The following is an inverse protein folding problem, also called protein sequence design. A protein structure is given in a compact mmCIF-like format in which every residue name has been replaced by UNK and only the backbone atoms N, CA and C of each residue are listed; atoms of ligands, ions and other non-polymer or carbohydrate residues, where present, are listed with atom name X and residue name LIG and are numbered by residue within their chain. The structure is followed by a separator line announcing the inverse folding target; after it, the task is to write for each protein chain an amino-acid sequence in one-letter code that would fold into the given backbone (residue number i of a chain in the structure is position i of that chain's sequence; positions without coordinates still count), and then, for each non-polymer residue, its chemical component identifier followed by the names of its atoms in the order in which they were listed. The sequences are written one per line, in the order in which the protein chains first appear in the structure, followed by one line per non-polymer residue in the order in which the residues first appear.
data_IF_420638820478
#
_entry.id   IF_420638820478
#
_cell.length_a   1.000
_cell.length_b   1.000
_cell.length_c   1.000
_cell.angle_alpha   90.00
_cell.angle_beta   90.00
_cell.angle_gamma   90.00
#
_symmetry.space_group_name_H-M   'P 1'
#
loop_
_entity.id
_entity.type
_entity.pdbx_description
1 polymer ?
#
# COMPACT_ATOMS: atom_id res chain seq x y z
N UNK A 1 -21.90 16.91 -5.54
CA UNK A 1 -20.66 17.20 -4.79
C UNK A 1 -20.75 16.44 -3.48
N UNK A 2 -21.46 16.03 -2.54
CA UNK A 2 -21.73 15.36 -1.35
C UNK A 2 -20.74 14.52 -1.11
N UNK A 3 -21.70 13.46 -1.71
CA UNK A 3 -21.16 12.04 -2.23
C UNK A 3 -19.18 11.84 -2.40
N UNK A 4 -18.94 12.77 -3.17
CA UNK A 4 -17.47 12.90 -3.23
C UNK A 4 -16.56 12.92 -1.94
N UNK A 5 -17.38 13.90 -1.30
CA UNK A 5 -16.03 14.74 -0.12
C UNK A 5 -16.95 13.45 1.16
N UNK A 6 -18.00 12.52 0.98
CA UNK A 6 -18.11 11.15 1.55
C UNK A 6 -17.12 10.18 1.24
N UNK A 7 -17.04 10.00 0.27
CA UNK A 7 -15.77 9.14 -0.62
C UNK A 7 -14.87 9.32 -0.22
N UNK A 8 -14.24 10.70 -0.11
CA UNK A 8 -12.98 10.97 -0.07
C UNK A 8 -13.03 10.92 1.06
N UNK A 9 -13.61 11.65 2.55
CA UNK A 9 -13.41 11.05 3.96
C UNK A 9 -13.03 9.33 4.23
N UNK A 10 -14.25 8.95 3.57
CA UNK A 10 -13.83 7.41 3.83
C UNK A 10 -13.03 6.57 3.41
N UNK A 11 -12.74 7.03 1.97
CA UNK A 11 -11.31 6.79 1.52
C UNK A 11 -9.93 7.02 2.38
N UNK A 12 -10.44 8.12 2.61
CA UNK A 12 -9.05 8.58 3.57
C UNK A 12 -8.86 7.81 5.14
N UNK A 13 -10.12 7.70 5.19
CA UNK A 13 -9.87 6.81 6.63
C UNK A 13 -9.27 5.49 6.18
N UNK A 14 -10.01 4.38 5.43
CA UNK A 14 -9.26 3.52 5.14
C UNK A 14 -7.81 3.64 4.89
N UNK A 15 -7.30 4.59 3.86
CA UNK A 15 -5.87 4.75 3.54
C UNK A 15 -5.10 4.90 4.91
N UNK A 16 -5.74 5.22 5.61
CA UNK A 16 -4.65 5.79 7.14
C UNK A 16 -5.01 4.52 8.11
N UNK A 17 -5.80 3.67 7.52
CA UNK A 17 -5.65 2.19 8.47
C UNK A 17 -4.45 1.11 8.25
N UNK A 18 -3.53 0.96 9.01
CA UNK A 18 -2.03 0.35 9.19
C UNK A 18 -2.28 -0.66 8.29
N UNK A 19 -1.05 -1.10 7.19
CA UNK A 19 -1.74 -2.01 6.43
C UNK A 19 0.02 -1.69 5.37
N UNK A 20 0.09 -2.55 4.42
CA UNK A 20 1.66 -2.94 4.03
C UNK A 20 2.11 -1.78 3.03
N UNK A 21 1.61 -1.02 2.33
CA UNK A 21 2.13 0.16 1.90
C UNK A 21 2.36 1.02 3.42
N UNK A 22 1.57 1.17 4.16
CA UNK A 22 1.57 2.33 4.55
C UNK A 22 3.04 1.89 6.10
N UNK A 23 3.02 0.87 5.86
CA UNK A 23 4.07 0.04 6.89
C UNK A 23 5.40 0.54 6.02
N UNK A 24 5.51 0.04 5.21
CA UNK A 24 6.99 0.27 3.42
C UNK A 24 6.70 1.75 3.98
N UNK A 25 6.05 2.85 3.20
CA UNK A 25 6.25 3.97 3.38
C UNK A 25 6.63 4.84 4.47
N UNK A 26 6.26 4.27 5.81
CA UNK A 26 7.25 4.10 7.04
C UNK A 26 8.44 4.00 7.70
N UNK A 27 8.57 2.45 7.12
CA UNK A 27 10.25 2.30 7.10
C UNK A 27 11.02 2.88 6.03
N UNK A 28 10.46 3.17 4.57
CA UNK A 28 11.15 3.48 3.67
C UNK A 28 11.40 5.18 4.39
N UNK A 29 10.58 5.51 5.01
CA UNK A 29 10.86 7.25 5.39
C UNK A 29 11.93 6.77 6.60
N UNK A 30 12.04 6.06 7.26
CA UNK A 30 13.28 5.93 8.87
C UNK A 30 14.22 5.61 7.96
N UNK A 31 13.99 4.89 6.70
CA UNK A 31 15.58 4.43 6.47
C UNK A 31 16.32 5.71 5.43
N UNK A 32 15.73 5.78 4.25
CA UNK A 32 16.25 6.60 3.37
C UNK A 32 15.46 8.09 3.28
N UNK A 33 14.64 8.80 4.05
CA UNK A 33 13.99 10.41 4.07
C UNK A 33 12.94 10.34 3.45
N UNK A 34 12.49 11.84 4.03
CA UNK A 34 11.01 11.71 2.85
C UNK A 34 11.43 12.19 1.63
N UNK A 35 12.42 12.61 0.82
CA UNK A 35 12.69 12.75 -0.95
C UNK A 35 12.75 11.05 -1.56
N UNK A 36 13.42 10.17 -0.92
CA UNK A 36 13.03 8.58 -1.99
C UNK A 36 11.91 8.22 -1.22
N UNK A 37 11.51 8.13 0.01
CA UNK A 37 10.42 7.63 0.30
C UNK A 37 9.38 8.50 -0.61
N UNK A 38 8.89 9.47 -0.76
CA UNK A 38 8.01 9.93 -1.23
C UNK A 38 7.67 9.52 -3.53
N UNK A 39 8.80 9.18 -3.67
CA UNK A 39 9.54 8.60 -4.68
C UNK A 39 8.74 7.07 -4.91
N UNK A 40 9.31 6.51 -3.76
CA UNK A 40 8.43 5.32 -3.18
C UNK A 40 7.20 5.12 -3.52
N UNK A 41 6.45 6.53 -2.85
CA UNK A 41 4.91 6.48 -3.07
C UNK A 41 4.32 6.53 -3.97
N UNK A 42 5.22 7.54 -5.13
CA UNK A 42 4.47 7.23 -6.54
C UNK A 42 5.03 6.34 -7.32
N UNK A 43 5.95 5.28 -7.07
CA UNK A 43 6.03 3.55 -6.99
C UNK A 43 4.41 2.87 -7.13
N UNK A 44 4.23 3.34 -5.50
CA UNK A 44 2.76 2.90 -5.06
C UNK A 44 1.77 3.50 -5.92
N UNK A 45 1.25 4.35 -6.20
CA UNK A 45 0.42 5.44 -6.89
C UNK A 45 0.24 4.59 -8.08
N UNK A 46 1.19 4.60 -8.75
CA UNK A 46 1.51 3.84 -10.45
C UNK A 46 0.94 2.68 -10.27
N UNK A 47 1.27 1.86 -9.06
CA UNK A 47 0.53 0.05 -9.46
C UNK A 47 -1.10 0.44 -9.28
N UNK A 48 -1.42 1.24 -8.49
CA UNK A 48 -2.92 1.78 -8.24
C UNK A 48 -3.60 1.94 -9.08
N UNK A 49 -2.94 3.33 -10.28
CA UNK A 49 -3.41 3.59 -11.85
C UNK A 49 -3.39 2.66 -12.55
N UNK A 50 -2.67 1.58 -12.31
CA UNK A 50 -2.97 0.74 -13.20
C UNK A 50 -4.37 -0.68 -13.06
N UNK A 51 -4.42 -0.61 -11.95
CA UNK A 51 -5.30 -1.69 -11.16
C UNK A 51 -6.75 -0.80 -11.56
N UNK A 52 -7.04 0.11 -10.75
CA UNK A 52 -7.96 1.46 -11.41
C UNK A 52 -8.43 1.32 -13.14
N UNK A 53 -7.02 1.49 -13.49
CA UNK A 53 -7.65 1.35 -15.09
C UNK A 53 -8.20 -0.19 -15.45
N UNK A 54 -7.70 -1.01 -15.14
CA UNK A 54 -7.89 -2.61 -15.26
C UNK A 54 -9.43 -2.46 -14.53
N UNK A 55 -9.76 -2.26 -13.27
CA UNK A 55 -10.80 -2.24 -12.99
C UNK A 55 -11.68 -1.61 -13.73
N UNK A 56 -11.38 -0.36 -14.18
CA UNK A 56 -12.55 0.45 -15.16
C UNK A 56 -12.70 0.15 -16.57
N UNK A 57 -11.69 -0.71 -17.48
CA UNK A 57 -12.08 -1.49 -18.34
C UNK A 57 -12.73 -2.85 -18.67
N UNK A 58 -13.41 -2.96 -17.22
CA UNK A 58 -13.99 -3.87 -16.61
C UNK A 58 -13.76 -5.36 -16.07
N UNK A 59 -12.06 -5.63 -16.30
CA UNK A 59 -11.35 -6.48 -14.98
C UNK A 59 -12.01 -6.71 -13.51
N UNK A 60 -12.81 -5.60 -13.14
CA UNK A 60 -13.55 -5.86 -11.89
C UNK A 60 -14.58 -6.57 -11.70
N UNK A 61 -15.55 -6.73 -13.01
CA UNK A 61 -17.06 -7.36 -13.18
C UNK A 61 -15.89 -9.09 -13.66
N UNK A 62 -14.75 -8.99 -14.18
CA UNK A 62 -14.78 -10.20 -14.53
C UNK A 62 -14.03 -10.89 -13.43
N UNK A 63 -13.54 -10.56 -12.15
CA UNK A 63 -12.77 -11.17 -11.32
C UNK A 63 -14.12 -11.05 -10.31
N UNK A 64 -15.10 -10.39 -10.07
CA UNK A 64 -15.67 -10.78 -9.45
C UNK A 64 -17.42 -11.66 -10.30
N UNK A 65 -16.95 -11.68 -11.57
CA UNK A 65 -17.85 -13.34 -11.59
C UNK A 65 -17.05 -14.46 -11.69
N UNK A 66 -15.76 -14.64 -11.26
CA UNK A 66 -15.04 -15.66 -11.16
C UNK A 66 -14.00 -15.94 -9.95
N UNK A 67 -15.22 -16.61 -8.92
CA UNK A 67 -15.24 -16.64 -7.73
C UNK A 67 -13.51 -17.24 -7.32
N UNK A 68 -13.00 -18.19 -8.58
CA UNK A 68 -11.38 -18.24 -7.93
C UNK A 68 -10.54 -17.50 -8.09
N UNK A 69 -10.53 -16.30 -8.77
CA UNK A 69 -9.45 -15.09 -9.30
C UNK A 69 -9.50 -14.30 -7.54
N UNK A 70 -10.43 -14.20 -7.34
CA UNK A 70 -10.91 -12.99 -5.79
C UNK A 70 -9.60 -14.34 -4.65
N UNK A 71 -10.02 -15.83 -4.90
CA UNK A 71 -8.64 -16.73 -3.58
C UNK A 71 -7.52 -16.59 -4.62
N UNK A 72 -7.05 -16.71 -5.92
CA UNK A 72 -5.63 -16.45 -6.17
C UNK A 72 -5.18 -15.20 -5.75
N UNK A 73 -5.74 -13.85 -5.94
CA UNK A 73 -5.25 -12.72 -5.35
C UNK A 73 -5.01 -12.38 -4.39
N UNK A 74 -5.74 -13.30 -3.38
CA UNK A 74 -5.74 -12.99 -1.84
C UNK A 74 -4.31 -13.93 -1.27
N UNK A 75 -4.52 -15.59 -2.04
CA UNK A 75 -2.76 -15.94 -1.79
C UNK A 75 -1.95 -15.37 -2.24
N UNK A 76 -1.81 -14.53 -3.66
CA UNK A 76 -0.76 -13.97 -4.10
C UNK A 76 -0.39 -12.83 -2.96
N UNK A 77 -1.31 -11.91 -2.40
CA UNK A 77 -1.18 -10.97 -1.28
C UNK A 77 -0.65 -11.67 0.05
N UNK A 78 -1.22 -12.72 0.04
CA UNK A 78 -0.73 -13.74 1.72
C UNK A 78 0.85 -14.00 1.89
N UNK A 79 1.45 -14.59 0.36
CA UNK A 79 2.85 -15.11 0.04
C UNK A 79 3.45 -13.59 -0.12
N UNK A 80 3.09 -12.34 -0.44
CA UNK A 80 3.99 -11.55 -0.49
C UNK A 80 4.21 -10.74 1.01
N UNK A 81 2.74 -10.85 1.23
CA UNK A 81 2.97 -10.35 2.93
C UNK A 81 4.05 -11.17 4.03
N UNK A 82 3.67 -12.60 3.89
CA UNK A 82 5.06 -13.59 4.58
C UNK A 82 6.46 -13.24 3.85
N UNK A 83 6.28 -12.92 2.90
CA UNK A 83 7.72 -12.88 2.42
C UNK A 83 8.17 -11.17 2.85
N UNK A 84 7.59 -10.44 2.79
CA UNK A 84 8.04 -8.75 3.21
C UNK A 84 8.13 -8.84 4.80
N UNK A 85 7.33 -9.29 5.65
CA UNK A 85 7.08 -9.32 6.73
C UNK A 85 8.50 -10.20 7.45
N UNK A 86 9.37 -11.24 6.79
CA UNK A 86 10.03 -12.34 6.75
C UNK A 86 11.28 -11.57 6.76
N UNK A 87 11.38 -10.68 5.18
CA UNK A 87 12.19 -9.44 5.40
C UNK A 87 12.91 -8.68 6.25
N UNK A 88 11.98 -7.66 6.70
CA UNK A 88 12.32 -6.71 7.24
C UNK A 88 12.56 -7.52 8.86
N UNK A 89 12.05 -8.81 9.26
CA UNK A 89 12.51 -9.14 10.72
C UNK A 89 13.83 -9.40 10.29
N UNK A 90 13.99 -10.06 9.09
CA UNK A 90 15.60 -10.79 9.15
C UNK A 90 16.54 -9.29 8.67
N UNK A 91 15.92 -7.96 8.20
CA UNK A 91 16.95 -7.19 8.19
C UNK A 91 17.36 -6.43 9.30
N UNK A 92 15.92 -6.55 9.95
CA UNK A 92 16.02 -5.44 11.51
C UNK A 92 16.86 -6.96 12.40
N UNK A 93 17.50 -8.01 12.42
CA UNK A 93 18.41 -8.69 12.46
C UNK A 93 20.01 -8.83 12.31
N UNK A 94 19.93 -8.21 11.43
CA UNK A 94 21.40 -8.07 10.69
C UNK A 94 22.09 -6.64 10.93
N UNK A 95 23.55 -6.54 12.09
CA UNK A 95 24.45 -5.28 12.50
C UNK A 95 24.57 -5.33 11.04
N UNK A 96 24.12 -4.88 9.77
CA UNK A 96 24.47 -4.40 8.61
C UNK A 96 24.58 -2.35 9.35
N UNK A 97 25.66 -1.80 9.44
CA UNK A 97 25.78 -0.93 9.43
C UNK A 97 24.24 -0.32 7.85
N UNK A 98 23.67 0.50 8.30
CA UNK A 98 22.64 0.50 6.91
C UNK A 98 23.73 1.12 5.74
N UNK A 99 23.78 -0.28 4.82
CA UNK A 99 24.83 -0.13 3.75
C UNK A 99 24.80 1.21 3.35
N UNK A 100 25.90 2.21 3.43
CA UNK A 100 25.49 3.00 2.36
C UNK A 100 24.59 2.95 1.01
N UNK A 101 24.08 2.61 0.76
CA UNK A 101 23.63 2.93 -0.14
C UNK A 101 23.68 3.87 -1.11
N UNK A 102 24.79 4.99 -1.48
CA UNK A 102 25.08 6.12 -1.94
C UNK A 102 25.51 5.62 -3.28
N UNK A 103 24.96 4.72 -3.46
CA UNK A 103 24.25 4.85 -5.12
C UNK A 103 23.49 5.29 -5.47
N UNK A 104 22.97 6.91 -5.47
CA UNK A 104 21.82 7.49 -5.55
C UNK A 104 20.91 6.64 -6.69
N UNK A 105 21.64 6.43 -7.93
CA UNK A 105 20.51 5.64 -8.72
C UNK A 105 20.28 4.59 -8.57
N UNK A 106 20.77 3.61 -7.46
CA UNK A 106 20.04 2.19 -7.52
C UNK A 106 18.82 1.84 -6.12
N UNK A 107 19.30 3.43 -5.44
CA UNK A 107 18.66 3.18 -4.38
C UNK A 107 17.43 3.69 -4.50
N UNK A 108 16.94 4.79 -5.00
CA UNK A 108 15.38 5.38 -5.27
C UNK A 108 14.59 4.32 -6.60
N UNK A 109 14.83 3.83 -7.40
CA UNK A 109 14.38 3.05 -8.39
C UNK A 109 13.67 2.06 -7.81
N UNK A 110 14.64 1.34 -6.59
CA UNK A 110 14.60 0.18 -6.01
C UNK A 110 13.22 0.39 -4.49
N UNK A 111 13.45 1.91 -4.09
CA UNK A 111 12.24 1.96 -3.06
C UNK A 111 10.62 1.84 -4.19
N UNK A 112 11.04 2.62 -5.35
CA UNK A 112 10.26 2.54 -6.21
C UNK A 112 9.05 1.38 -6.48
N UNK A 113 10.57 0.60 -7.04
CA UNK A 113 9.74 -1.11 -7.52
C UNK A 113 9.30 -1.71 -6.44
N UNK A 114 9.82 -1.70 -5.25
CA UNK A 114 9.16 -2.43 -4.20
C UNK A 114 8.04 -1.98 -3.60
N UNK A 115 7.89 -0.33 -3.18
CA UNK A 115 6.18 0.49 -2.97
C UNK A 115 5.29 -0.38 -4.33
N UNK A 116 6.02 -0.30 -5.57
CA UNK A 116 4.74 -0.57 -6.31
C UNK A 116 4.46 -2.43 -6.90
N UNK A 117 5.72 -3.24 -6.22
CA UNK A 117 5.33 -4.33 -6.05
C UNK A 117 4.47 -5.21 -4.79
N UNK A 118 4.24 -4.56 -3.52
CA UNK A 118 3.54 -4.29 -2.73
C UNK A 118 2.58 -4.08 -3.10
N UNK A 119 2.29 -2.64 -3.81
CA UNK A 119 0.50 -2.13 -4.25
C UNK A 119 -0.16 -2.80 -5.17
N UNK A 120 0.62 -3.60 -5.62
CA UNK A 120 -0.13 -4.21 -7.03
C UNK A 120 -0.65 -5.42 -6.19
N UNK A 121 0.00 -6.14 -5.45
CA UNK A 121 0.21 -7.43 -4.64
C UNK A 121 -0.98 -7.12 -3.19
N UNK A 122 -1.53 -5.63 -3.17
CA UNK A 122 -2.40 -5.49 -1.52
C UNK A 122 -3.43 -5.66 -2.07
N UNK A 123 -3.51 -6.83 -0.83
CA UNK A 123 -5.30 -7.19 -0.87
C UNK A 123 -6.16 -5.65 -0.45
N UNK A 124 -6.17 -5.25 0.00
CA UNK A 124 -7.01 -3.50 0.26
C UNK A 124 -7.36 -3.04 -0.36
N UNK A 125 -6.48 -2.55 -1.51
CA UNK A 125 -6.35 -2.18 -2.70
C UNK A 125 -7.86 -2.80 -4.05
N UNK A 126 -8.07 -3.92 -3.93
CA UNK A 126 -8.22 -5.13 -4.20
C UNK A 126 -9.71 -5.14 -3.60
N UNK A 127 -9.97 -5.06 -2.18
CA UNK A 127 -10.88 -5.23 -1.73
C UNK A 127 -11.41 -3.74 -2.00
N UNK A 128 -10.72 -2.66 -2.19
CA UNK A 128 -11.72 -1.03 -2.47
C UNK A 128 -12.05 -1.30 -3.22
N UNK A 129 -11.65 -1.25 -4.59
CA UNK A 129 -11.66 -1.48 -6.12
C UNK A 129 -13.11 -2.31 -6.45
N UNK A 130 -13.12 -3.27 -5.81
CA UNK A 130 -14.80 -4.89 -6.02
C UNK A 130 -15.17 -4.80 -4.59
N UNK A 131 -15.43 -4.37 -3.65
CA UNK A 131 -16.18 -3.79 -2.82
C UNK A 131 -16.67 -2.63 -2.23
N UNK A 132 -15.69 -1.81 -2.65
CA UNK A 132 -16.07 -0.49 -1.82
C UNK A 132 -16.39 0.50 -3.06
N UNK A 133 -15.49 0.60 -4.10
CA UNK A 133 -15.85 1.33 -4.99
C UNK A 133 -17.36 1.29 -5.78
N UNK A 134 -17.67 0.23 -6.08
CA UNK A 134 -18.86 0.12 -6.18
C UNK A 134 -20.34 0.66 -5.72
N UNK A 135 -19.59 0.97 -4.50
CA UNK A 135 -20.76 1.55 -3.63
C UNK A 135 -21.51 2.54 -4.23
N UNK A 136 -20.20 3.42 -4.58
CA UNK A 136 -20.39 4.93 -5.18
C UNK A 136 -20.67 5.01 -6.45
N UNK A 137 -20.96 4.47 -7.34
CA UNK A 137 -20.85 3.70 -8.84
C UNK A 137 -22.86 3.76 -9.17
N UNK A 138 -23.27 4.67 -10.29
CA UNK A 138 -24.49 4.23 -10.74
C UNK A 138 -24.44 4.40 -11.54
N UNK A 139 -25.16 3.57 -12.52
CA UNK A 139 -25.25 3.63 -13.93
C UNK A 139 -25.56 4.53 -14.60
N UNK A 140 -26.99 4.82 -14.22
CA UNK A 140 -27.88 5.84 -14.09
C UNK A 140 -27.65 7.63 -14.11
N UNK A 141 -25.99 7.82 -13.38
CA UNK A 141 -25.11 8.71 -13.81
C UNK A 141 -23.67 9.14 -14.34
N UNK A 142 -24.16 8.23 -15.95
CA UNK A 142 -23.43 8.08 -16.59
C UNK A 142 -22.28 6.94 -16.73
N UNK A 143 -21.50 7.14 -17.63
CA UNK A 143 -20.26 5.64 -17.75
C UNK A 143 -19.82 5.59 -16.76
N UNK A 144 -20.25 3.78 -16.46
CA UNK A 144 -19.33 3.43 -15.44
C UNK A 144 -17.60 3.77 -15.34
N UNK A 145 -16.92 3.39 -15.70
CA UNK A 145 -15.26 3.45 -16.68
C UNK A 145 -14.95 5.05 -16.14
N UNK A 146 -15.92 6.16 -16.67
CA UNK A 146 -15.64 6.85 -16.16
C UNK A 146 -15.93 7.38 -14.25
N UNK A 147 -16.56 6.98 -14.04
CA UNK A 147 -17.34 6.70 -12.42
C UNK A 147 -15.71 5.89 -11.87
N UNK A 148 -15.34 5.17 -11.93
CA UNK A 148 -14.37 4.35 -11.63
C UNK A 148 -13.27 5.08 -11.48
N UNK A 149 -12.77 5.59 -12.64
CA UNK A 149 -11.62 6.44 -13.35
C UNK A 149 -11.52 7.93 -12.17
N UNK A 150 -13.16 8.55 -11.79
CA UNK A 150 -12.84 9.66 -10.73
C UNK A 150 -12.85 8.90 -9.70
N UNK A 151 -13.45 8.22 -9.14
CA UNK A 151 -13.58 7.58 -7.71
C UNK A 151 -12.03 7.30 -7.31
N UNK A 152 -11.16 6.42 -8.40
CA UNK A 152 -10.22 6.14 -8.28
C UNK A 152 -9.76 7.41 -8.59
N UNK A 153 -8.97 8.47 -9.04
CA UNK A 153 -8.22 9.57 -8.74
C UNK A 153 -8.62 10.35 -6.88
N UNK A 154 -9.74 10.22 -7.20
CA UNK A 154 -10.05 11.01 -5.90
C UNK A 154 -9.48 9.69 -3.95
N UNK A 155 -9.45 8.70 -4.53
CA UNK A 155 -8.59 7.62 -3.78
C UNK A 155 -7.28 7.48 -3.86
N UNK A 156 -6.78 7.50 -5.09
CA UNK A 156 -5.23 8.28 -5.05
C UNK A 156 -4.83 9.49 -4.61
N UNK A 157 -5.87 10.37 -4.81
CA UNK A 157 -5.51 11.44 -3.77
C UNK A 157 -5.49 11.62 -2.28
N UNK A 158 -6.55 11.09 -1.42
CA UNK A 158 -6.29 9.67 -0.09
C UNK A 158 -5.16 9.09 -0.05
N UNK A 159 -4.50 8.14 -0.30
CA UNK A 159 -3.77 7.19 -0.76
C UNK A 159 -2.07 7.93 -0.33
N UNK A 160 -2.05 9.15 -1.18
CA UNK A 160 -0.81 10.22 -1.58
C UNK A 160 -0.89 10.91 -0.06
N UNK A 161 -1.67 11.53 0.97
CA UNK A 161 -2.11 12.07 2.02
C UNK A 161 -1.81 10.72 2.45
N UNK A 162 -2.19 9.81 3.05
CA UNK A 162 -2.17 8.77 4.13
C UNK A 162 -0.81 8.33 4.00
N UNK A 163 -0.39 8.01 3.01
CA UNK A 163 1.14 7.60 2.57
C UNK A 163 2.46 8.47 3.11
N UNK A 164 2.01 10.25 2.73
CA UNK A 164 2.81 10.95 3.05
C UNK A 164 2.84 11.17 4.96
N UNK A 165 1.83 10.72 5.72
CA UNK A 165 1.78 10.98 7.40
C UNK A 165 2.47 9.84 7.41
N UNK A 166 2.60 8.03 6.42
CA UNK A 166 3.08 7.06 7.39
C UNK A 166 4.85 7.57 7.00
N UNK A 167 4.70 8.46 5.79
CA UNK A 167 6.56 8.53 5.32
C UNK A 167 7.25 9.59 6.48
N UNK A 168 6.42 10.44 6.63
CA UNK A 168 6.65 11.62 7.79
C UNK A 168 6.77 11.80 8.60
N UNK A 169 5.94 10.68 9.55
CA UNK A 169 6.39 9.92 10.44
C UNK A 169 7.68 9.29 10.93
N UNK A 170 7.77 8.54 9.77
CA UNK A 170 9.05 7.45 9.94
C UNK A 170 10.49 8.19 9.88
N UNK A 171 10.68 9.58 8.84
CA UNK A 171 11.46 10.30 8.65
C UNK A 171 11.58 10.98 10.38
N UNK A 172 10.37 11.44 11.05
CA UNK A 172 10.41 12.31 12.19
C UNK A 172 11.27 11.29 13.50
N UNK A 173 11.21 10.02 13.46
CA UNK A 173 11.51 9.15 13.62
C UNK A 173 13.34 8.34 13.93
N UNK A 174 13.54 8.79 12.51
CA UNK A 174 14.89 9.17 11.91
C UNK A 174 15.72 9.78 12.83
N UNK A 175 14.94 11.20 12.74
CA UNK A 175 15.70 12.80 13.04
C UNK A 175 15.11 12.61 14.25
N UNK A 176 14.92 12.08 15.26
CA UNK A 176 14.60 11.87 16.79
C UNK A 176 16.23 11.25 16.99
N UNK A 177 16.97 10.84 16.44
CA UNK A 177 18.36 9.88 16.69
C UNK A 177 18.03 8.87 17.65
N UNK A 178 16.71 8.09 17.93
CA UNK A 178 16.71 6.92 18.87
C UNK A 178 18.15 5.71 18.38
N UNK A 179 18.02 4.91 19.73
CA UNK A 179 18.57 3.85 19.56
C UNK A 179 18.53 3.12 18.78
N UNK A 180 19.79 2.11 18.43
CA UNK A 180 19.37 1.04 17.26
C UNK A 180 18.67 0.01 17.70
N UNK A 181 18.48 -0.21 19.32
CA UNK A 181 17.73 -1.08 19.74
C UNK A 181 16.32 -0.48 19.58
N UNK A 182 15.68 0.56 19.60
CA UNK A 182 14.85 1.46 19.19
C UNK A 182 14.02 1.19 18.21
N UNK A 183 14.82 1.54 16.96
CA UNK A 183 15.05 1.27 15.69
C UNK A 183 14.29 -0.24 15.27
N UNK A 184 15.04 -1.04 15.98
CA UNK A 184 14.86 -2.54 15.72
C UNK A 184 13.65 -3.37 15.80
N UNK A 185 13.46 -2.46 17.64
CA UNK A 185 11.86 -2.70 17.73
C UNK A 185 10.76 -2.43 16.79
N UNK A 186 10.66 -1.32 16.32
CA UNK A 186 9.97 -0.83 14.86
C UNK A 186 9.67 -1.63 14.40
N UNK A 187 11.03 -2.03 13.15
CA UNK A 187 11.11 -2.85 12.34
C UNK A 187 10.66 -4.83 12.65
N UNK A 188 11.10 -4.73 13.51
CA UNK A 188 10.23 -5.97 13.91
C UNK A 188 8.71 -6.19 14.25
N UNK A 189 8.64 -4.82 14.90
CA UNK A 189 7.16 -4.64 15.56
C UNK A 189 6.08 -4.87 13.62
N UNK A 190 6.61 -4.09 13.01
CA UNK A 190 6.20 -3.65 11.24
C UNK A 190 6.39 -5.13 11.11
N UNK A 191 7.04 -5.69 10.93
CA UNK A 191 7.25 -7.17 10.40
C UNK A 191 6.23 -8.29 11.00
N UNK A 192 5.99 -8.37 11.98
CA UNK A 192 5.21 -8.92 12.95
C UNK A 192 3.59 -8.21 12.50
N UNK A 193 2.99 -7.62 12.57
CA UNK A 193 2.31 -6.54 12.15
C UNK A 193 1.63 -7.67 10.78
N UNK A 194 2.76 -7.50 9.55
CA UNK A 194 2.86 -7.93 8.36
C UNK A 194 2.51 -9.38 8.07
N UNK A 195 3.07 -10.06 9.06
CA UNK A 195 2.57 -11.63 9.31
C UNK A 195 1.49 -12.01 10.01
N UNK A 196 0.81 -10.98 11.12
CA UNK A 196 -0.60 -10.75 11.61
C UNK A 196 -1.37 -10.43 10.52
N UNK A 197 -1.13 -9.59 9.45
CA UNK A 197 -2.09 -9.58 8.71
C UNK A 197 -2.40 -10.74 7.32
N UNK A 198 -0.95 -11.03 6.61
CA UNK A 198 -1.04 -12.32 6.36
C UNK A 198 -1.87 -13.28 6.53
N UNK A 199 -1.90 -13.22 8.01
CA UNK A 199 -2.50 -14.71 9.19
C UNK A 199 -3.86 -14.17 8.96
N UNK A 200 -4.47 -12.85 8.92
CA UNK A 200 -5.72 -12.12 8.99
C UNK A 200 -6.53 -12.75 7.56
N UNK A 201 -5.81 -12.25 6.45
CA UNK A 201 -6.24 -12.32 5.64
C UNK A 201 -6.22 -13.88 4.76
N UNK A 202 -5.52 -14.79 5.06
CA UNK A 202 -5.55 -16.03 4.73
C UNK A 202 -6.85 -16.66 5.42
N UNK A 203 -7.04 -16.28 6.71
CA UNK A 203 -8.09 -16.78 7.60
C UNK A 203 -9.59 -15.69 6.97
N UNK A 204 -9.73 -14.79 5.96
CA UNK A 204 -10.88 -14.32 5.95
C UNK A 204 -11.88 -14.91 4.32
N UNK A 205 -12.71 -15.33 4.63
CA UNK A 205 -13.68 -15.94 3.82
C UNK A 205 -13.82 -14.89 2.65
N UNK A 206 -13.43 -15.89 0.90
CA UNK A 206 -13.89 -15.37 0.03
C UNK A 206 -14.93 -15.34 -1.17
#
# INVERSE_FOLDING_TARGET
MGWLLVFFGASTLIALTPGANNLLGLHHGMGHGLGSALVGLLGRLAAFVLLIAAVAAGLGQLLAAWAPALTIVKWIGVAYLVYLGVRIIIEARRLLPAEDDSSPARGVAAIARKEFLVAITNPKAVLIFTAFVPQFIDPAHGPVPAQVALLGAVYLLAEFLAGTVYIVAGTLVKAARMSLRARRNIDRGTGVVLLGMAGLLAGSRT
#
